data_IF_723676852078
#
_entry.id   IF_723676852078
#
_cell.length_a   1.000
_cell.length_b   1.000
_cell.length_c   1.000
_cell.angle_alpha   90.00
_cell.angle_beta   90.00
_cell.angle_gamma   90.00
#
_symmetry.space_group_name_H-M   'P 1'
#
loop_
_entity.id
_entity.type
_entity.pdbx_description
1 polymer ?
#
# COMPACT_ATOMS: atom_id res chain seq x y z
N UNK A 1 15.42 -24.74 -0.64
CA UNK A 1 14.87 -23.00 -1.55
C UNK A 1 13.65 -23.26 -2.84
N UNK A 2 12.69 -22.77 -2.44
CA UNK A 2 11.16 -22.72 -3.75
C UNK A 2 12.26 -21.95 -4.79
N UNK A 3 11.91 -22.95 -6.50
CA UNK A 3 12.52 -22.24 -7.40
C UNK A 3 12.20 -20.85 -8.01
N UNK A 4 12.72 -19.92 -8.40
CA UNK A 4 12.88 -18.80 -8.50
C UNK A 4 11.29 -18.59 -9.39
N UNK A 5 11.23 -19.38 -10.57
CA UNK A 5 9.76 -19.09 -11.65
C UNK A 5 8.79 -19.42 -10.46
N UNK A 6 8.60 -20.49 -9.06
CA UNK A 6 7.33 -20.57 -8.45
C UNK A 6 7.37 -19.34 -7.47
N UNK A 7 8.28 -18.69 -7.44
CA UNK A 7 7.85 -16.75 -6.14
C UNK A 7 7.57 -16.35 -7.30
N UNK A 8 8.14 -16.14 -8.55
CA UNK A 8 7.08 -14.86 -9.16
C UNK A 8 5.79 -15.22 -9.53
N UNK A 9 5.42 -16.53 -10.33
CA UNK A 9 4.13 -17.15 -10.24
C UNK A 9 3.21 -16.49 -9.13
N UNK A 10 3.46 -17.08 -7.95
CA UNK A 10 3.18 -16.94 -6.37
C UNK A 10 2.63 -15.66 -6.30
N UNK A 11 3.51 -14.66 -5.97
CA UNK A 11 3.43 -13.04 -6.43
C UNK A 11 1.88 -12.92 -7.33
N UNK A 12 2.54 -13.16 -8.75
CA UNK A 12 1.46 -12.65 -9.81
C UNK A 12 -0.30 -12.96 -9.41
N UNK A 13 0.27 -13.87 -9.07
CA UNK A 13 -1.45 -14.95 -8.50
C UNK A 13 -1.86 -14.25 -7.49
N UNK A 14 -1.29 -14.07 -6.47
CA UNK A 14 -2.08 -12.94 -5.65
C UNK A 14 -2.44 -11.75 -5.83
N UNK A 15 -1.51 -10.53 -6.42
CA UNK A 15 -2.02 -9.85 -6.88
C UNK A 15 -2.82 -9.54 -7.65
N UNK A 16 -2.94 -10.72 -9.17
CA UNK A 16 -4.44 -10.40 -9.60
C UNK A 16 -4.91 -10.69 -9.03
N UNK A 17 -5.39 -11.61 -7.95
CA UNK A 17 -6.31 -12.08 -7.66
C UNK A 17 -6.73 -10.90 -6.65
N UNK A 18 -6.59 -10.29 -5.86
CA UNK A 18 -6.48 -8.92 -4.98
C UNK A 18 -7.07 -8.17 -6.40
N UNK A 19 -6.35 -7.96 -7.54
CA UNK A 19 -6.62 -6.83 -8.55
C UNK A 19 -8.55 -7.17 -9.27
N UNK A 20 -8.72 -8.62 -9.24
CA UNK A 20 -9.76 -9.02 -9.67
C UNK A 20 -11.19 -8.79 -8.88
N UNK A 21 -10.59 -8.61 -7.47
CA UNK A 21 -11.81 -8.80 -5.92
C UNK A 21 -11.71 -6.70 -6.23
N UNK A 22 -11.18 -6.13 -6.81
CA UNK A 22 -10.93 -4.41 -6.67
C UNK A 22 -10.31 -3.94 -5.27
N UNK A 23 -9.55 -4.67 -5.05
CA UNK A 23 -8.24 -4.45 -3.73
C UNK A 23 -7.03 -4.07 -3.61
N UNK A 24 -7.08 -4.04 -4.97
CA UNK A 24 -5.60 -2.83 -5.58
C UNK A 24 -6.15 -1.84 -6.17
N UNK A 25 -5.46 -0.57 -5.40
CA UNK A 25 -5.74 1.14 -5.61
C UNK A 25 -4.34 1.94 -5.97
N UNK A 26 -4.41 2.03 -7.13
CA UNK A 26 -3.47 3.12 -7.53
C UNK A 26 -3.80 4.52 -7.31
N UNK A 27 -2.68 5.35 -6.76
CA UNK A 27 -2.78 6.90 -6.52
C UNK A 27 -1.90 7.75 -7.07
N UNK A 28 -1.36 8.75 -7.21
CA UNK A 28 -0.71 9.70 -7.28
C UNK A 28 0.35 9.76 -6.44
N UNK A 29 -0.52 9.74 -5.24
CA UNK A 29 0.36 10.37 -4.14
C UNK A 29 -0.13 9.85 -2.64
N UNK A 30 0.39 9.89 -1.37
CA UNK A 30 0.13 10.05 -0.67
C UNK A 30 -0.69 10.98 0.68
N UNK A 31 -0.07 12.17 0.11
CA UNK A 31 -0.13 13.12 0.21
C UNK A 31 0.18 14.24 -0.34
N UNK A 32 -0.28 15.64 -0.20
CA UNK A 32 0.03 16.75 -1.37
C UNK A 32 0.97 17.50 -0.47
N UNK A 33 2.05 17.55 -0.45
CA UNK A 33 3.00 18.39 0.27
C UNK A 33 3.85 17.91 1.27
N UNK A 34 3.55 18.46 2.32
CA UNK A 34 4.41 18.04 3.80
C UNK A 34 4.00 17.10 4.47
N UNK A 35 4.61 16.53 5.68
CA UNK A 35 4.20 15.28 5.97
C UNK A 35 3.20 15.44 6.95
N UNK A 36 1.94 14.52 6.98
CA UNK A 36 0.88 14.30 7.76
C UNK A 36 0.31 13.12 7.67
N UNK A 37 0.26 12.38 9.12
CA UNK A 37 -0.18 12.13 9.75
C UNK A 37 -1.90 11.42 9.35
N UNK A 38 -2.42 13.37 9.53
CA UNK A 38 -3.76 13.28 9.30
C UNK A 38 -4.53 12.93 7.73
N UNK A 39 -3.86 13.44 6.57
CA UNK A 39 -4.01 13.36 5.14
C UNK A 39 -4.13 12.17 4.78
N UNK A 40 -2.75 11.43 5.39
CA UNK A 40 -2.62 10.07 4.68
C UNK A 40 -4.12 8.89 5.22
N UNK A 41 -4.14 9.31 6.88
CA UNK A 41 -5.25 8.83 7.15
C UNK A 41 -6.57 8.72 6.52
N UNK A 42 -6.88 10.25 5.92
CA UNK A 42 -8.24 10.57 5.54
C UNK A 42 -8.02 10.12 4.12
N UNK A 43 -7.03 10.12 3.28
CA UNK A 43 -7.13 9.33 1.48
C UNK A 43 -7.29 7.89 2.06
N UNK A 44 -6.50 6.87 2.83
CA UNK A 44 -6.45 5.57 3.06
C UNK A 44 -8.03 5.32 3.07
N UNK A 45 -8.96 5.88 4.43
CA UNK A 45 -9.95 5.92 4.75
C UNK A 45 -10.90 6.00 3.42
N UNK A 46 -10.61 7.08 2.35
CA UNK A 46 -12.09 7.11 1.04
C UNK A 46 -11.27 6.25 0.49
N UNK A 47 -10.38 5.06 0.23
CA UNK A 47 -10.37 4.05 -0.88
C UNK A 47 -10.91 2.79 0.16
N UNK A 48 -10.53 2.87 1.53
CA UNK A 48 -10.71 1.27 2.14
C UNK A 48 -11.24 1.50 3.42
N UNK A 49 -12.67 0.66 3.51
CA UNK A 49 -12.84 0.74 5.12
C UNK A 49 -12.38 -0.70 5.75
N UNK A 50 -10.96 -1.34 5.02
CA UNK A 50 -10.35 -2.95 5.55
C UNK A 50 -9.63 -2.65 6.79
N UNK A 51 -9.77 -3.25 7.54
CA UNK A 51 -8.82 -3.75 8.48
C UNK A 51 -7.18 -3.58 8.35
N UNK A 52 -6.76 -4.07 7.60
CA UNK A 52 -5.49 -4.54 7.24
C UNK A 52 -5.28 -4.00 5.77
N UNK A 53 -4.58 -2.86 5.77
CA UNK A 53 -4.18 -2.10 4.24
C UNK A 53 -2.16 -2.46 4.07
N UNK A 54 -2.21 -2.80 3.07
CA UNK A 54 -0.20 -2.76 2.73
C UNK A 54 -0.54 -1.64 1.58
N UNK A 55 0.46 -0.39 2.21
CA UNK A 55 0.79 0.64 1.27
C UNK A 55 2.55 0.45 1.01
N UNK A 56 2.02 0.17 -0.64
CA UNK A 56 3.64 0.09 -1.33
C UNK A 56 3.62 1.65 -1.85
N UNK A 57 5.34 2.04 -1.10
CA UNK A 57 5.37 3.28 -1.81
C UNK A 57 6.76 3.88 -2.50
N UNK A 58 7.65 4.22 -3.60
CA UNK A 58 8.50 4.87 -3.91
C UNK A 58 9.43 4.80 -2.32
N UNK A 59 11.10 4.12 -2.75
CA UNK A 59 11.90 3.92 -1.51
C UNK A 59 12.35 5.52 -1.49
N UNK A 60 12.09 6.42 -2.25
CA UNK A 60 12.33 7.73 -2.05
C UNK A 60 11.49 8.66 -1.61
N UNK A 61 9.41 8.17 -1.82
CA UNK A 61 8.96 8.59 -1.09
C UNK A 61 8.92 8.84 0.63
N UNK A 62 9.74 9.14 1.30
CA UNK A 62 9.99 10.06 2.74
C UNK A 62 8.36 10.42 3.55
N UNK A 63 7.95 11.15 2.50
CA UNK A 63 6.51 12.26 2.89
C UNK A 63 5.76 11.03 3.18
N UNK A 64 5.77 10.08 1.97
CA UNK A 64 4.16 9.05 1.83
C UNK A 64 4.89 8.25 3.32
N UNK A 65 6.21 7.65 3.39
CA UNK A 65 6.38 6.69 4.34
C UNK A 65 6.20 7.21 6.16
N UNK A 66 6.96 8.42 6.25
CA UNK A 66 6.23 9.37 7.50
C UNK A 66 5.13 9.40 7.77
N UNK A 67 4.25 9.87 6.99
CA UNK A 67 3.21 10.48 6.92
C UNK A 67 2.28 9.14 7.43
N UNK A 68 2.30 7.83 6.86
CA UNK A 68 1.87 6.63 7.13
C UNK A 68 2.46 5.96 7.86
N UNK A 69 3.70 5.76 8.86
CA UNK A 69 3.91 4.32 9.49
C UNK A 69 3.99 4.20 11.14
N UNK A 70 3.26 5.42 11.60
CA UNK A 70 2.50 5.05 12.60
C UNK A 70 0.81 4.70 12.61
N UNK A 71 0.20 4.21 11.23
CA UNK A 71 -1.01 4.43 11.53
C UNK A 71 -1.04 2.20 11.66
N UNK A 72 -1.78 2.23 12.78
CA UNK A 72 -1.97 0.78 12.98
C UNK A 72 -2.38 -0.48 12.47
N UNK A 73 -3.29 -0.26 11.80
CA UNK A 73 -3.71 -0.86 10.07
C UNK A 73 -3.27 -0.66 8.99
N UNK A 74 -2.02 0.24 9.10
CA UNK A 74 -1.03 0.04 7.56
C UNK A 74 0.75 -0.40 7.79
N UNK A 75 0.61 -1.51 6.58
CA UNK A 75 2.09 -1.98 6.63
C UNK A 75 2.66 -1.42 5.19
N UNK A 76 3.89 -0.89 5.62
CA UNK A 76 4.91 -0.02 4.30
C UNK A 76 5.41 -0.92 3.91
N UNK A 77 5.65 -0.97 2.47
CA UNK A 77 6.66 -1.88 1.80
C UNK A 77 7.41 0.02 0.74
#
# INVERSE_FOLDING_TARGET
RTPKKMKAAALRGALSDRARHSRIHVVTGVVEGGISTKAAKTLLGKISERQNLLLVVDRADEAAWLSARNLPQVHIL
#
